data_IF_712441029784
#
_entry.id   IF_712441029784
#
_cell.length_a   1.000
_cell.length_b   1.000
_cell.length_c   1.000
_cell.angle_alpha   90.00
_cell.angle_beta   90.00
_cell.angle_gamma   90.00
#
_symmetry.space_group_name_H-M   'P 1'
#
loop_
_entity.id
_entity.type
_entity.pdbx_description
1 polymer ?
#
# COMPACT_ATOMS: atom_id res chain seq x y z
N UNK A 1 7.52 -14.71 19.42
CA UNK A 1 7.15 -13.54 20.07
C UNK A 1 6.41 -12.57 19.68
N UNK A 2 5.13 -11.75 20.55
CA UNK A 2 4.29 -11.20 19.99
C UNK A 2 4.10 -10.13 19.55
N UNK A 3 5.64 -9.32 19.81
CA UNK A 3 5.99 -8.13 19.44
C UNK A 3 6.98 -8.37 17.71
N UNK A 4 7.18 -9.42 17.88
CA UNK A 4 7.45 -9.87 15.75
C UNK A 4 6.67 -10.07 15.24
N UNK A 5 5.39 -10.76 15.50
CA UNK A 5 3.94 -10.79 14.63
C UNK A 5 3.92 -9.27 14.60
N UNK A 6 3.84 -8.49 15.28
CA UNK A 6 2.80 -6.85 15.16
C UNK A 6 3.86 -5.86 14.26
N UNK A 7 5.25 -6.57 14.47
CA UNK A 7 6.23 -6.03 13.38
C UNK A 7 6.45 -6.48 11.96
N UNK A 8 5.86 -7.34 11.58
CA UNK A 8 5.53 -8.02 10.87
C UNK A 8 4.38 -7.75 10.05
N UNK A 9 3.12 -7.39 11.03
CA UNK A 9 1.92 -6.91 10.34
C UNK A 9 2.03 -5.52 9.90
N UNK A 10 2.47 -4.99 11.02
CA UNK A 10 3.05 -3.33 10.33
C UNK A 10 3.59 -3.16 8.91
N UNK A 11 4.77 -4.26 8.98
CA UNK A 11 5.46 -3.78 8.20
C UNK A 11 4.46 -4.34 6.43
N UNK A 12 3.70 -5.61 6.62
CA UNK A 12 2.74 -6.08 5.30
C UNK A 12 2.29 -5.08 5.69
N UNK A 13 1.18 -4.58 6.54
CA UNK A 13 0.38 -3.11 5.82
C UNK A 13 0.86 -1.99 5.20
N UNK A 14 2.31 -1.86 5.68
CA UNK A 14 2.57 -0.30 4.98
C UNK A 14 2.95 -0.85 3.83
N UNK A 15 3.60 -2.19 3.28
CA UNK A 15 3.72 -2.51 1.98
C UNK A 15 2.78 -2.34 0.70
N UNK A 16 1.50 -2.80 1.53
CA UNK A 16 0.50 -2.86 0.88
C UNK A 16 -0.16 -1.00 0.97
N UNK A 17 0.00 -0.51 1.70
CA UNK A 17 -0.59 0.94 1.43
C UNK A 17 0.29 1.58 0.23
N UNK A 18 2.13 1.25 0.35
CA UNK A 18 2.49 1.52 -0.71
C UNK A 18 2.07 1.39 -2.05
N UNK A 19 1.90 0.05 -2.56
CA UNK A 19 1.34 -0.50 -3.78
C UNK A 19 -0.08 -0.04 -3.73
N UNK A 20 -1.10 -0.12 -3.08
CA UNK A 20 -2.24 1.00 -3.43
C UNK A 20 -1.96 2.31 -3.53
N UNK A 21 -1.31 3.00 -3.52
CA UNK A 21 -1.08 4.38 -3.35
C UNK A 21 -0.65 4.50 -5.08
N UNK A 22 0.42 3.57 -5.12
CA UNK A 22 0.84 3.67 -6.76
C UNK A 22 -0.19 3.01 -7.68
N UNK A 23 -1.15 2.40 -7.03
CA UNK A 23 -2.47 1.72 -8.28
C UNK A 23 -3.50 3.26 -8.04
N UNK A 24 -3.10 4.04 -7.02
CA UNK A 24 -4.43 5.03 -7.13
C UNK A 24 -4.02 6.00 -7.67
N UNK A 25 -2.49 6.56 -7.81
CA UNK A 25 -1.73 7.34 -8.59
C UNK A 25 -2.29 6.86 -9.96
N UNK A 26 -1.75 5.83 -10.37
CA UNK A 26 -1.85 5.21 -12.05
C UNK A 26 -3.60 5.56 -12.56
N UNK A 27 -4.57 5.07 -11.60
CA UNK A 27 -5.59 5.27 -11.85
C UNK A 27 -6.20 6.37 -12.02
N UNK A 28 -5.46 7.73 -11.30
CA UNK A 28 -5.73 9.36 -11.36
C UNK A 28 -5.34 9.53 -12.43
N UNK A 29 -4.81 8.85 -12.97
CA UNK A 29 -3.75 9.75 -14.53
C UNK A 29 -4.39 8.89 -15.36
N UNK A 30 -5.11 7.71 -15.71
CA UNK A 30 -5.64 7.20 -16.52
C UNK A 30 -7.19 7.83 -16.54
N UNK A 31 -7.76 7.82 -15.39
CA UNK A 31 -8.99 8.59 -15.56
C UNK A 31 -8.63 10.28 -16.04
N UNK A 32 -7.57 10.95 -15.88
CA UNK A 32 -7.37 12.35 -16.36
C UNK A 32 -7.36 12.40 -17.98
N UNK A 33 -6.74 11.37 -18.46
CA UNK A 33 -6.83 10.71 -19.52
C UNK A 33 -8.13 10.93 -20.31
N UNK A 34 -9.17 9.99 -19.68
CA UNK A 34 -11.29 9.74 -20.24
C UNK A 34 -11.37 10.76 -20.04
#
# INVERSE_FOLDING_TARGET
DTRELIALLVRSVQQLELKIGRLEAVNALAGVKS
#
